data_IF_070334260074
#
_entry.id   IF_070334260074
#
_cell.length_a   1.000
_cell.length_b   1.000
_cell.length_c   1.000
_cell.angle_alpha   90.00
_cell.angle_beta   90.00
_cell.angle_gamma   90.00
#
_symmetry.space_group_name_H-M   'P 1'
#
loop_
_entity.id
_entity.type
_entity.pdbx_description
1 polymer ?
#
# COMPACT_ATOMS: atom_id res chain seq x y z
N UNK A 1 14.06 12.51 -11.04
CA UNK A 1 13.08 11.91 -11.25
C UNK A 1 12.78 12.03 -9.82
N UNK A 2 11.48 13.47 -9.25
CA UNK A 2 11.62 13.81 -7.83
C UNK A 2 10.86 12.97 -7.08
N UNK A 3 11.29 12.26 -5.74
CA UNK A 3 10.95 11.80 -5.09
C UNK A 3 9.66 12.92 -4.05
N UNK A 4 9.46 13.93 -4.59
CA UNK A 4 8.42 14.27 -3.86
C UNK A 4 7.17 15.23 -4.95
N UNK A 5 6.32 14.93 -5.16
CA UNK A 5 4.93 15.03 -4.62
C UNK A 5 4.47 15.85 -3.52
N UNK A 6 4.78 16.79 -2.97
CA UNK A 6 4.35 17.49 -1.88
C UNK A 6 2.79 16.81 -1.40
N UNK A 7 3.72 15.77 -0.30
CA UNK A 7 2.22 14.94 -0.23
C UNK A 7 0.70 15.72 0.00
N UNK A 8 0.68 16.85 0.30
CA UNK A 8 -0.38 18.23 0.41
C UNK A 8 -0.96 17.83 -0.98
N UNK A 9 -0.08 17.08 -2.37
CA UNK A 9 -1.07 17.48 -3.57
C UNK A 9 -1.94 16.42 -4.27
N UNK A 10 -1.57 15.27 -3.46
CA UNK A 10 -2.37 14.40 -4.06
C UNK A 10 -3.31 14.32 -3.81
N UNK A 11 -4.23 14.44 -5.14
CA UNK A 11 -5.63 14.55 -5.66
C UNK A 11 -6.18 12.79 -4.92
N UNK A 12 -7.78 13.08 -5.33
CA UNK A 12 -8.63 12.02 -4.80
C UNK A 12 -8.29 10.57 -5.16
N UNK A 13 -8.45 10.74 -6.64
CA UNK A 13 -8.32 9.81 -7.56
C UNK A 13 -6.51 9.27 -7.41
N UNK A 14 -5.58 9.59 -7.35
CA UNK A 14 -4.34 9.20 -6.97
C UNK A 14 -3.88 8.17 -5.33
N UNK A 15 -5.11 9.08 -4.55
CA UNK A 15 -4.92 8.28 -3.22
C UNK A 15 -6.00 7.07 -3.57
N UNK A 16 -7.11 7.39 -4.05
CA UNK A 16 -7.80 5.90 -4.19
C UNK A 16 -6.99 4.84 -5.45
N UNK A 17 -5.97 5.40 -6.31
CA UNK A 17 -5.36 4.65 -6.74
C UNK A 17 -4.23 4.03 -5.95
N UNK A 18 -3.34 4.82 -5.32
CA UNK A 18 -2.97 3.88 -4.18
C UNK A 18 -3.86 2.97 -2.99
N UNK A 19 -4.48 3.17 -3.06
CA UNK A 19 -5.93 2.22 -2.06
C UNK A 19 -5.86 0.87 -2.98
N UNK A 20 -6.18 0.89 -3.92
CA UNK A 20 -6.59 0.05 -4.87
C UNK A 20 -5.05 -0.76 -5.60
N UNK A 21 -4.41 -0.09 -5.35
CA UNK A 21 -3.19 -1.07 -5.19
C UNK A 21 -2.79 -1.89 -4.38
N UNK A 22 -2.94 -1.69 -3.06
CA UNK A 22 -2.72 -1.75 -1.47
C UNK A 22 -3.81 -2.73 -1.98
N UNK A 23 -4.89 -2.89 -1.86
CA UNK A 23 -5.72 -4.05 -1.99
C UNK A 23 -5.83 -5.13 -2.46
N UNK A 24 -5.21 -4.60 -3.93
CA UNK A 24 -4.42 -5.64 -5.23
C UNK A 24 -3.74 -6.59 -4.26
N UNK A 25 -2.20 -5.92 -3.71
CA UNK A 25 -1.45 -6.76 -2.87
C UNK A 25 -1.94 -7.70 -1.95
N UNK A 26 -3.30 -7.06 -1.20
CA UNK A 26 -4.01 -7.69 -0.06
C UNK A 26 -4.20 -8.80 -0.65
N UNK A 27 -4.93 -8.67 -1.95
CA UNK A 27 -5.37 -10.16 -2.33
C UNK A 27 -4.31 -11.14 -2.76
N UNK A 28 -3.79 -10.45 -3.52
CA UNK A 28 -2.64 -11.48 -3.70
C UNK A 28 -2.26 -12.32 -2.94
N UNK A 29 -1.70 -11.68 -2.26
CA UNK A 29 -1.13 -12.28 -0.64
C UNK A 29 -2.28 -13.21 0.20
N UNK A 30 -3.88 -13.03 0.13
CA UNK A 30 -4.55 -14.32 0.33
C UNK A 30 -4.19 -15.03 -0.42
N UNK A 31 -4.16 -15.46 -1.46
CA UNK A 31 -4.39 -16.34 -2.71
C UNK A 31 -2.76 -17.15 -2.70
N UNK A 32 -1.85 -16.78 -2.22
CA UNK A 32 -0.75 -16.87 -1.64
C UNK A 32 -0.65 -17.99 -0.34
N UNK A 33 -1.17 -17.16 0.34
CA UNK A 33 -1.63 -17.83 1.38
C UNK A 33 -2.23 -19.01 1.06
N UNK A 34 -3.45 -19.03 0.71
CA UNK A 34 -4.37 -20.45 0.06
C UNK A 34 -3.20 -21.24 -0.34
N UNK A 35 -2.45 -20.92 -1.18
CA UNK A 35 -1.43 -21.82 -1.95
C UNK A 35 -0.47 -22.49 -1.12
N UNK A 36 -0.01 -21.39 0.01
CA UNK A 36 1.02 -22.46 0.96
C UNK A 36 -0.04 -23.39 1.86
N UNK A 37 -1.29 -23.39 2.42
CA UNK A 37 -2.09 -23.92 3.57
C UNK A 37 -2.24 -25.45 2.71
N UNK A 38 -2.40 -25.50 0.64
CA UNK A 38 -2.98 -26.52 -0.04
C UNK A 38 -1.81 -27.13 -0.33
N UNK A 39 -0.37 -26.70 0.03
CA UNK A 39 1.28 -27.59 -0.32
C UNK A 39 1.38 -27.27 -1.58
N UNK A 40 0.49 -26.44 -2.27
CA UNK A 40 0.71 -25.90 -3.57
C UNK A 40 1.75 -24.70 -3.86
N UNK A 41 3.23 -25.14 -4.74
CA UNK A 41 4.15 -24.53 -4.70
C UNK A 41 5.26 -24.68 -3.70
N UNK A 42 6.60 -23.44 -3.80
CA UNK A 42 7.36 -23.59 -2.72
C UNK A 42 7.35 -22.47 -1.67
N UNK A 43 6.97 -23.59 -0.33
CA UNK A 43 6.63 -22.44 0.90
C UNK A 43 7.68 -21.37 1.17
N UNK A 44 8.61 -21.54 0.94
CA UNK A 44 10.01 -20.61 1.43
C UNK A 44 9.91 -19.22 0.32
N UNK A 45 9.58 -19.10 -1.20
CA UNK A 45 9.82 -18.53 -1.70
C UNK A 45 8.47 -17.58 -1.42
N UNK A 46 7.30 -18.70 -1.40
CA UNK A 46 6.23 -17.81 -1.44
C UNK A 46 5.90 -16.83 -0.06
N UNK A 47 6.63 -17.26 0.98
CA UNK A 47 6.33 -16.81 2.50
C UNK A 47 7.21 -15.47 2.34
N UNK A 48 8.55 -15.49 1.47
CA UNK A 48 9.02 -14.48 1.03
C UNK A 48 8.65 -13.29 0.23
N UNK A 49 8.00 -13.70 -0.72
CA UNK A 49 7.52 -12.71 -1.35
C UNK A 49 5.88 -12.08 -1.03
N UNK A 50 5.11 -12.94 -0.55
CA UNK A 50 3.97 -12.62 1.00
C UNK A 50 4.71 -11.79 1.90
N UNK A 51 5.55 -11.51 2.46
CA UNK A 51 6.18 -10.86 3.26
C UNK A 51 6.81 -9.28 2.43
N UNK A 52 7.60 -9.49 1.34
CA UNK A 52 7.88 -8.42 1.08
C UNK A 52 6.52 -7.40 0.42
N UNK A 53 5.64 -7.63 -0.15
CA UNK A 53 4.38 -7.32 -0.90
C UNK A 53 3.91 -7.05 0.06
N UNK A 54 3.16 -7.30 1.28
CA UNK A 54 2.90 -6.85 2.42
C UNK A 54 3.96 -5.46 2.63
N UNK A 55 4.89 -5.73 2.83
CA UNK A 55 6.18 -4.45 2.98
C UNK A 55 5.53 -3.12 1.83
N UNK A 56 5.53 -3.57 0.67
CA UNK A 56 5.19 -2.57 -0.20
C UNK A 56 3.70 -2.06 -0.10
N UNK A 57 2.77 -2.87 0.44
CA UNK A 57 1.62 -2.27 0.70
C UNK A 57 1.57 -1.09 1.72
N UNK A 58 1.98 -1.68 2.46
CA UNK A 58 2.54 -0.85 3.75
C UNK A 58 3.00 0.64 3.23
N UNK A 59 4.36 0.33 2.50
CA UNK A 59 5.09 1.51 1.88
C UNK A 59 3.74 2.79 1.26
N UNK A 60 2.96 1.80 -0.03
CA UNK A 60 2.08 3.03 -0.08
C UNK A 60 0.92 3.51 1.03
N UNK A 61 1.02 3.02 1.90
CA UNK A 61 -0.54 3.42 2.69
C UNK A 61 0.39 4.67 3.56
N UNK A 62 1.70 5.34 3.76
CA UNK A 62 2.04 6.13 4.07
C UNK A 62 1.99 7.07 3.74
N UNK A 63 2.29 7.71 2.69
CA UNK A 63 1.88 8.85 1.65
C UNK A 63 0.51 9.16 1.58
N UNK A 64 -0.88 7.63 1.61
CA UNK A 64 -2.04 8.11 1.64
C UNK A 64 -1.75 8.74 2.77
N UNK A 65 -2.07 7.91 3.92
CA UNK A 65 -2.29 8.91 4.81
C UNK A 65 -2.13 10.12 5.30
N UNK A 66 -0.44 10.74 4.89
CA UNK A 66 -0.10 12.01 4.86
C UNK A 66 -1.22 12.76 3.90
N UNK A 67 -1.45 12.27 3.04
CA UNK A 67 -2.48 13.03 2.05
C UNK A 67 -3.35 13.51 2.65
N UNK A 68 -3.95 12.30 3.08
CA UNK A 68 -5.65 12.35 4.14
C UNK A 68 -5.28 13.45 5.12
N UNK A 69 -4.54 13.41 6.15
CA UNK A 69 -4.60 14.00 7.07
C UNK A 69 -4.10 15.44 6.86
N UNK A 70 -3.69 15.89 5.62
CA UNK A 70 -3.47 17.40 5.21
C UNK A 70 -4.68 17.84 4.58
N UNK A 71 -5.43 16.80 3.68
CA UNK A 71 -7.17 17.29 3.25
C UNK A 71 -8.02 17.10 4.63
N UNK A 72 -8.00 16.75 5.79
CA UNK A 72 -8.54 16.92 6.99
C UNK A 72 -8.38 18.17 8.15
N UNK A 73 -7.20 18.93 6.95
CA UNK A 73 -6.95 19.80 8.09
C UNK A 73 -5.74 19.10 9.60
N UNK A 74 -5.99 17.99 9.76
CA UNK A 74 -5.17 17.37 10.72
C UNK A 74 -3.21 17.61 10.94
N UNK A 75 -2.73 18.00 9.68
CA UNK A 75 -1.50 18.11 9.47
C UNK A 75 -1.19 19.46 8.77
N UNK A 76 -2.44 20.19 8.41
CA UNK A 76 -2.58 21.62 7.52
C UNK A 76 -2.70 22.59 8.42
N UNK A 77 -1.57 23.09 9.08
CA UNK A 77 -1.61 24.75 9.60
C UNK A 77 -2.45 25.45 9.19
N UNK A 78 -3.68 25.70 9.88
CA UNK A 78 -4.46 27.02 9.36
C UNK A 78 -3.45 28.18 9.32
N UNK A 79 -3.66 28.31 7.90
CA UNK A 79 -2.85 29.84 7.33
C UNK A 79 -3.81 29.75 6.03
#
# INVERSE_FOLDING_TARGET
>A
MSRFVPQRDMSADEIMGCISQAEAIMILCANASDSVFNDIGDKDILACAMNNALKLAIDLMDPVRDALASHEGLKGGAE
#
